data_IF_442151020011
#
_entry.id   IF_442151020011
#
_cell.length_a   1.000
_cell.length_b   1.000
_cell.length_c   1.000
_cell.angle_alpha   90.00
_cell.angle_beta   90.00
_cell.angle_gamma   90.00
#
_symmetry.space_group_name_H-M   'P 1'
#
loop_
_entity.id
_entity.type
_entity.pdbx_description
1 polymer ?
#
# COMPACT_ATOMS: atom_id res chain seq x y z
N UNK A 1 -6.19 7.33 10.84
CA UNK A 1 -5.59 6.35 11.75
C UNK A 1 -4.47 6.43 11.71
N UNK A 2 -3.79 6.21 12.93
CA UNK A 2 -2.59 5.49 13.22
C UNK A 2 -2.28 4.11 12.45
N UNK A 3 -0.81 3.65 12.42
CA UNK A 3 -0.42 2.67 12.11
C UNK A 3 -0.98 1.45 12.46
N UNK A 4 -0.91 1.49 13.86
CA UNK A 4 -1.65 0.14 15.02
C UNK A 4 -3.08 -0.08 14.57
N UNK A 5 -3.92 1.09 14.50
CA UNK A 5 -5.17 0.68 14.13
C UNK A 5 -5.65 0.17 12.17
N UNK A 6 -4.55 0.92 11.70
CA UNK A 6 -4.50 0.25 10.31
C UNK A 6 -4.59 -1.28 10.16
N UNK A 7 -2.90 -1.68 10.93
CA UNK A 7 -2.46 -3.06 11.17
C UNK A 7 -3.80 -3.89 11.53
N UNK A 8 -4.09 -3.60 12.89
CA UNK A 8 -5.09 -4.53 13.22
C UNK A 8 -6.88 -4.30 12.27
N UNK A 9 -7.11 -3.35 11.04
CA UNK A 9 -7.90 -3.85 10.21
C UNK A 9 -7.89 -4.28 9.31
N UNK A 10 -6.71 -4.11 8.50
CA UNK A 10 -6.16 -4.20 7.30
C UNK A 10 -4.69 -5.43 7.28
N UNK A 11 -4.40 -6.04 8.55
CA UNK A 11 -3.15 -6.43 8.34
C UNK A 11 -1.71 -5.84 8.16
N UNK A 12 -0.76 -5.63 7.22
CA UNK A 12 0.43 -4.96 6.69
C UNK A 12 -0.04 -3.76 6.88
N UNK A 13 1.09 -2.79 7.23
CA UNK A 13 0.88 -1.24 7.08
C UNK A 13 2.54 -0.83 6.69
N UNK A 14 2.18 -0.04 5.45
CA UNK A 14 3.81 0.17 4.45
C UNK A 14 3.31 1.34 4.68
N UNK A 15 4.86 1.97 5.05
CA UNK A 15 5.00 3.74 5.08
C UNK A 15 5.89 3.94 3.48
N UNK A 16 5.84 4.80 3.11
CA UNK A 16 6.57 5.36 2.15
C UNK A 16 7.72 4.37 1.74
N UNK A 17 9.05 4.18 2.53
CA UNK A 17 9.90 3.79 2.26
C UNK A 17 9.84 1.89 2.31
N UNK A 18 9.35 1.52 3.20
CA UNK A 18 8.68 0.17 3.06
C UNK A 18 7.78 -0.22 1.59
N UNK A 19 7.13 0.44 1.07
CA UNK A 19 6.51 0.88 -0.19
C UNK A 19 7.08 0.01 -0.92
N UNK A 20 8.47 1.24 -1.47
CA UNK A 20 9.54 1.54 -2.21
C UNK A 20 10.15 0.15 -2.70
N UNK A 21 10.58 -0.70 -1.53
CA UNK A 21 10.97 -1.42 -1.10
C UNK A 21 10.84 -2.78 -1.81
N UNK A 22 9.16 -2.87 -1.00
CA UNK A 22 8.85 -4.14 -1.84
C UNK A 22 7.64 -4.21 -3.33
N UNK A 23 7.47 -3.05 -3.14
CA UNK A 23 6.27 -2.45 -4.77
C UNK A 23 6.85 -1.57 -5.82
N UNK A 24 6.88 -1.41 -6.53
CA UNK A 24 7.13 -0.49 -7.98
C UNK A 24 5.44 0.18 -7.79
N UNK A 25 4.94 1.46 -7.75
CA UNK A 25 4.51 2.21 -7.57
C UNK A 25 3.64 2.66 -9.40
N UNK A 26 2.93 2.30 -10.10
CA UNK A 26 2.42 2.39 -11.11
C UNK A 26 1.63 3.62 -11.51
N UNK A 27 1.09 3.93 -10.46
CA UNK A 27 -0.54 5.05 -10.89
C UNK A 27 -1.12 5.65 -9.56
N UNK A 28 -1.58 6.59 -9.54
CA UNK A 28 -2.10 7.08 -7.90
C UNK A 28 -3.36 7.36 -8.27
N UNK A 29 -4.73 7.05 -8.05
CA UNK A 29 -6.24 7.15 -7.54
C UNK A 29 -6.58 7.83 -6.67
N UNK A 30 -7.04 8.35 -5.56
CA UNK A 30 -7.53 8.26 -4.41
C UNK A 30 -8.95 8.01 -4.15
N UNK A 31 -9.06 7.25 -3.43
CA UNK A 31 -8.55 6.59 -2.42
C UNK A 31 -7.57 5.41 -3.07
N UNK A 32 -7.17 5.29 -3.79
CA UNK A 32 -6.03 4.04 -4.04
C UNK A 32 -4.97 4.70 -5.06
N UNK A 33 -3.83 3.58 -4.51
CA UNK A 33 -2.75 3.63 -5.76
C UNK A 33 -2.50 2.11 -6.08
N UNK A 34 -2.56 2.18 -7.37
CA UNK A 34 -1.82 0.84 -8.23
C UNK A 34 -0.03 0.05 -8.23
N UNK A 35 -0.25 -0.77 -7.84
CA UNK A 35 1.23 -1.31 -7.24
C UNK A 35 1.42 -2.39 -8.00
N UNK A 36 3.10 -2.64 -8.70
CA UNK A 36 3.45 -4.30 -9.16
C UNK A 36 4.53 -4.77 -7.75
N UNK A 37 4.10 -5.57 -6.87
CA UNK A 37 4.98 -6.49 -6.04
C UNK A 37 6.04 -6.52 -6.96
N UNK A 38 7.59 -6.36 -6.01
CA UNK A 38 8.75 -6.64 -6.93
C UNK A 38 8.98 -8.10 -7.06
N UNK A 39 8.75 -8.51 -5.92
CA UNK A 39 9.15 -10.16 -5.62
C UNK A 39 8.25 -11.21 -6.35
N UNK A 40 7.15 -10.94 -6.52
CA UNK A 40 6.03 -12.09 -7.16
C UNK A 40 6.04 -11.07 -8.91
N UNK A 41 6.15 -10.06 -8.93
CA UNK A 41 5.56 -9.31 -10.31
C UNK A 41 4.42 -8.93 -10.68
N UNK A 42 3.45 -9.39 -9.79
CA UNK A 42 2.10 -9.34 -9.59
C UNK A 42 1.58 -7.79 -9.71
N UNK A 43 -0.12 -7.51 -9.99
CA UNK A 43 -0.50 -6.20 -10.35
C UNK A 43 -1.09 -6.10 -9.26
N UNK A 44 -1.66 -4.81 -8.53
CA UNK A 44 -2.67 -5.09 -7.63
C UNK A 44 -2.86 -3.35 -7.24
N UNK A 45 -3.78 -3.23 -6.12
CA UNK A 45 -4.46 -1.91 -5.70
C UNK A 45 -3.93 -1.71 -4.37
N UNK A 46 -3.69 -0.89 -3.44
CA UNK A 46 -3.71 -0.60 -2.18
C UNK A 46 -4.39 0.23 -1.57
N UNK A 47 -5.21 0.67 -0.61
CA UNK A 47 -5.07 1.92 -0.29
C UNK A 47 -4.59 3.11 0.41
N UNK A 48 -4.65 3.82 0.45
CA UNK A 48 -3.39 5.15 0.95
C UNK A 48 -4.45 6.30 1.65
N UNK A 49 -3.87 6.71 2.59
CA UNK A 49 -3.78 8.10 3.69
C UNK A 49 -2.66 8.76 3.45
N UNK A 50 -3.37 10.04 3.33
CA UNK A 50 -2.13 10.81 2.94
C UNK A 50 -1.60 11.88 4.56
N UNK A 51 -2.22 11.93 5.27
CA UNK A 51 -1.43 12.25 6.83
C UNK A 51 -2.10 11.58 8.04
N UNK A 52 -1.05 10.94 8.46
CA UNK A 52 0.39 10.37 8.21
C UNK A 52 0.40 9.52 7.38
N UNK A 53 1.32 9.04 5.94
CA UNK A 53 1.50 8.77 4.79
C UNK A 53 1.43 7.41 5.27
N UNK A 54 0.40 6.46 4.80
CA UNK A 54 0.29 4.97 5.14
C UNK A 54 -0.21 3.93 3.71
N UNK A 55 0.33 3.02 3.77
CA UNK A 55 -0.67 2.30 2.20
C UNK A 55 -1.05 0.73 3.07
N UNK A 56 -2.17 0.56 2.58
CA UNK A 56 -2.74 -0.79 3.11
C UNK A 56 -3.57 -1.78 2.25
N UNK A 57 -4.07 -2.74 2.64
CA UNK A 57 -5.06 -3.69 2.39
C UNK A 57 -4.63 -3.89 0.67
N UNK A 58 -3.60 -4.74 0.69
CA UNK A 58 -3.32 -4.83 -1.00
C UNK A 58 -4.05 -5.69 -1.71
N UNK A 59 -4.35 -5.72 -2.53
CA UNK A 59 -5.03 -6.90 -3.29
C UNK A 59 -5.01 -6.91 -5.01
N UNK A 60 -4.50 -7.94 -4.98
CA UNK A 60 -4.18 -8.80 -6.61
C UNK A 60 -5.26 -8.33 -7.59
N UNK A 61 -5.03 -7.97 -8.98
CA UNK A 61 -6.32 -8.24 -9.59
C UNK A 61 -6.80 -9.79 -10.48
#
# INVERSE_FOLDING_TARGET
MEREELEKEHGKVWNTKELIKDFEVISFLAPFVEVKEKSTGEKGSMMFQHNPRFYFAFKIE
#
